data_IF_002115542959
#
_entry.id   IF_002115542959
#
_cell.length_a   1.000
_cell.length_b   1.000
_cell.length_c   1.000
_cell.angle_alpha   90.00
_cell.angle_beta   90.00
_cell.angle_gamma   90.00
#
_symmetry.space_group_name_H-M   'P 1'
#
loop_
_entity.id
_entity.type
_entity.pdbx_description
1 polymer ?
#
# COMPACT_ATOMS: atom_id res chain seq x y z
N UNK A 1 -4.69 -10.00 -3.46
CA UNK A 1 -6.04 -9.63 -3.46
C UNK A 1 -5.92 -9.00 -1.59
N UNK A 2 -6.31 -7.80 -1.74
CA UNK A 2 -6.35 -6.87 -0.30
C UNK A 2 -7.51 -7.67 0.72
N UNK A 3 -7.32 -8.19 2.07
CA UNK A 3 -8.05 -8.16 2.89
C UNK A 3 -9.62 -6.94 3.34
N UNK A 4 -10.46 -7.02 3.76
CA UNK A 4 -11.36 -5.77 3.52
C UNK A 4 -10.35 -4.93 5.27
N UNK A 5 -9.84 -5.61 5.61
CA UNK A 5 -9.41 -4.95 7.25
C UNK A 5 -8.07 -3.85 6.13
N UNK A 6 -7.05 -4.31 5.60
CA UNK A 6 -6.16 -3.34 4.67
C UNK A 6 -6.81 -2.55 3.89
N UNK A 7 -8.14 -2.90 3.14
CA UNK A 7 -8.70 -1.93 2.37
C UNK A 7 -9.19 -0.31 3.35
N UNK A 8 -9.99 -1.36 4.52
CA UNK A 8 -10.14 0.02 5.28
C UNK A 8 -9.38 1.00 5.94
N UNK A 9 -7.78 0.37 6.33
CA UNK A 9 -6.52 0.95 6.83
C UNK A 9 -6.09 2.06 6.07
N UNK A 10 -5.96 1.91 4.03
CA UNK A 10 -5.84 2.42 3.47
C UNK A 10 -6.85 3.78 3.45
N UNK A 11 -7.94 3.24 3.32
CA UNK A 11 -9.19 4.25 3.33
C UNK A 11 -8.83 5.47 4.65
N UNK A 12 -9.00 4.71 5.65
CA UNK A 12 -8.63 6.18 6.61
C UNK A 12 -7.55 6.26 7.31
N UNK A 13 -6.62 6.15 6.68
CA UNK A 13 -5.74 6.87 6.99
C UNK A 13 -5.26 8.20 7.08
N UNK A 14 -4.65 8.87 8.42
CA UNK A 14 -4.22 10.24 8.62
C UNK A 14 -3.26 10.40 7.98
N UNK A 15 -2.70 12.17 7.83
CA UNK A 15 -1.91 12.28 6.84
C UNK A 15 -0.69 12.08 7.70
N UNK A 16 0.64 12.01 7.13
CA UNK A 16 1.50 11.34 7.71
C UNK A 16 1.59 9.85 8.08
N UNK A 17 0.40 9.08 8.01
CA UNK A 17 0.18 7.60 8.38
C UNK A 17 1.17 7.36 7.11
N UNK A 18 1.91 5.37 7.65
CA UNK A 18 2.01 4.83 6.48
C UNK A 18 1.22 3.31 7.34
N UNK A 19 0.67 2.51 5.72
CA UNK A 19 0.10 1.57 6.22
C UNK A 19 1.39 0.40 5.30
N UNK A 20 1.67 -0.79 5.73
CA UNK A 20 2.31 -1.93 5.28
C UNK A 20 1.04 -2.96 5.08
N UNK A 21 0.92 -3.75 3.81
CA UNK A 21 -0.02 -4.67 3.35
C UNK A 21 0.79 -5.63 2.75
N UNK A 22 0.78 -6.98 3.13
CA UNK A 22 1.37 -8.13 2.78
C UNK A 22 2.95 -7.98 2.96
N UNK A 23 3.50 -9.03 2.48
CA UNK A 23 5.03 -9.21 2.76
C UNK A 23 5.04 -10.58 3.40
N UNK A 24 6.21 -11.08 3.93
CA UNK A 24 6.91 -12.68 4.04
C UNK A 24 5.99 -13.13 5.67
N UNK A 25 6.19 -12.03 6.49
CA UNK A 25 5.26 -12.50 7.78
C UNK A 25 4.25 -12.52 7.78
N UNK A 26 3.70 -12.43 6.13
CA UNK A 26 2.02 -12.90 6.87
C UNK A 26 2.08 -13.71 5.52
N UNK A 27 3.01 -14.43 5.02
CA UNK A 27 2.98 -15.35 3.91
C UNK A 27 3.60 -15.25 2.55
N UNK A 28 3.34 -13.69 2.59
CA UNK A 28 3.39 -13.61 0.77
C UNK A 28 4.78 -12.94 0.51
N UNK A 29 4.94 -12.81 -1.17
CA UNK A 29 6.90 -12.85 -1.49
C UNK A 29 6.61 -10.57 -1.52
N UNK A 30 5.58 -10.24 -1.71
CA UNK A 30 4.86 -8.84 -2.41
C UNK A 30 4.43 -8.12 -0.91
N UNK A 31 5.26 -7.41 -0.81
CA UNK A 31 4.63 -5.93 0.45
C UNK A 31 4.35 -4.88 -0.25
N UNK A 32 3.60 -4.27 -0.15
CA UNK A 32 3.21 -2.30 -0.02
C UNK A 32 3.55 -1.77 1.11
N UNK A 33 4.29 -0.85 0.73
CA UNK A 33 4.29 0.15 1.43
C UNK A 33 3.50 1.52 1.57
N UNK A 34 2.65 1.91 1.82
CA UNK A 34 1.78 2.94 1.30
C UNK A 34 1.72 3.86 2.24
N UNK A 35 2.20 5.00 2.16
CA UNK A 35 2.66 6.58 2.47
C UNK A 35 1.58 7.61 2.18
N UNK A 36 0.96 7.94 3.21
CA UNK A 36 -0.03 9.46 2.92
C UNK A 36 0.72 10.67 3.17
N UNK A 37 0.56 11.40 2.73
CA UNK A 37 1.16 12.74 2.86
C UNK A 37 -0.23 13.86 3.28
N UNK A 38 0.33 14.96 3.38
CA UNK A 38 -1.44 16.18 2.93
C UNK A 38 -1.58 15.63 2.06
N UNK A 39 -1.53 15.35 1.05
CA UNK A 39 -1.95 15.70 -0.84
C UNK A 39 -1.84 14.22 -1.34
N UNK A 40 -0.89 13.39 -1.04
CA UNK A 40 -0.82 12.24 -2.10
C UNK A 40 -0.88 10.69 -1.33
N UNK A 41 -0.91 10.19 -1.87
CA UNK A 41 -0.64 8.60 -1.29
C UNK A 41 0.57 8.58 -1.97
N UNK A 42 1.67 7.36 -1.55
CA UNK A 42 2.88 6.90 -2.34
C UNK A 42 2.75 4.88 -1.87
N UNK A 43 2.80 4.71 -2.95
CA UNK A 43 2.86 2.72 -2.91
C UNK A 43 3.95 2.41 -3.19
N UNK A 44 5.11 1.87 -2.18
CA UNK A 44 6.30 0.87 -2.70
C UNK A 44 6.01 -0.71 -2.44
N UNK A 45 6.43 -0.59 -4.19
CA UNK A 45 6.50 -2.23 -3.68
C UNK A 45 7.48 -2.99 -3.47
N UNK A 46 7.69 -3.86 -2.79
CA UNK A 46 8.56 -4.56 -2.27
C UNK A 46 8.10 -6.21 -2.50
N UNK A 47 9.78 -6.64 -3.17
CA UNK A 47 10.06 -8.04 -3.19
C UNK A 47 11.02 -8.56 -2.47
N UNK A 48 10.78 -9.39 -1.16
CA UNK A 48 11.40 -9.17 -0.19
C UNK A 48 12.04 -8.11 0.66
N UNK A 49 13.18 -7.58 0.54
CA UNK A 49 14.28 -6.54 0.96
C UNK A 49 14.36 -5.73 -0.02
N UNK A 50 13.84 -6.01 -1.80
CA UNK A 50 14.21 -5.54 -2.89
C UNK A 50 12.72 -4.24 -3.27
N UNK A 51 13.29 -3.20 -3.35
CA UNK A 51 11.94 -2.56 -4.01
C UNK A 51 12.09 -2.44 -5.64
N UNK A 52 11.02 -2.39 -6.09
CA UNK A 52 10.82 -2.83 -7.44
C UNK A 52 9.92 -1.67 -8.26
N UNK A 53 8.98 -1.14 -7.25
CA UNK A 53 8.02 0.02 -8.10
C UNK A 53 8.18 1.26 -6.86
N UNK A 54 7.73 2.31 -7.40
CA UNK A 54 7.24 3.25 -6.23
C UNK A 54 6.30 4.68 -6.93
N UNK A 55 5.01 4.28 -6.71
CA UNK A 55 4.31 5.21 -7.60
C UNK A 55 3.20 5.82 -7.07
N UNK A 56 2.61 7.14 -7.16
CA UNK A 56 2.31 7.95 -6.44
C UNK A 56 0.84 8.09 -7.29
N UNK A 57 -0.64 8.34 -6.40
CA UNK A 57 -1.66 8.41 -6.18
C UNK A 57 -2.31 9.72 -5.65
N UNK A 58 -3.32 10.27 -6.03
CA UNK A 58 -3.99 11.18 -5.54
C UNK A 58 -5.40 10.57 -4.32
N UNK A 59 -6.09 9.38 -4.49
CA UNK A 59 -6.99 9.24 -3.80
C UNK A 59 -6.76 7.78 -2.99
N UNK A 60 -7.14 7.12 -2.06
CA UNK A 60 -6.89 5.60 -1.49
C UNK A 60 -7.56 4.82 -2.43
N UNK A 61 -8.62 5.11 -3.20
CA UNK A 61 -9.72 4.42 -3.99
C UNK A 61 -8.86 3.70 -5.33
N UNK A 62 -7.95 4.56 -5.62
CA UNK A 62 -6.64 4.62 -6.87
C UNK A 62 -5.57 3.48 -6.23
N UNK A 63 -5.23 4.02 -5.11
CA UNK A 63 -4.51 3.26 -4.52
C UNK A 63 -4.53 1.49 -4.06
N UNK A 64 -5.92 1.40 -3.71
CA UNK A 64 -6.46 -0.32 -3.89
C UNK A 64 -6.89 -0.57 -4.69
N UNK A 65 -6.88 0.42 -5.91
CA UNK A 65 -7.38 -0.78 -7.25
C UNK A 65 -5.64 -1.36 -7.87
N UNK A 66 -5.18 0.06 -7.64
CA UNK A 66 -3.40 -0.69 -8.26
C UNK A 66 -2.92 -2.11 -7.59
N UNK A 67 -2.96 -2.21 -5.71
CA UNK A 67 -2.85 -3.33 -5.34
C UNK A 67 -3.37 -4.38 -5.62
N UNK A 68 -4.72 -4.34 -5.83
CA UNK A 68 -5.57 -5.44 -5.82
C UNK A 68 -5.56 -5.72 -7.34
N UNK A 69 -4.75 -5.00 -8.57
CA UNK A 69 -4.41 -5.30 -9.56
C UNK A 69 -2.83 -6.33 -9.72
N UNK A 70 -2.15 -5.88 -8.91
CA UNK A 70 -1.24 -6.60 -8.90
C UNK A 70 -0.82 -7.59 -8.73
#
# INVERSE_FOLDING_TARGET
MLTPTAKANIEHMAEWDQVTVGGYVVGENIRFEVNRTDKIFTVKMFDRLVLLNEDSFLTAAEVIKYIDRS
#
